data_IF_119984414966
#
_entry.id   IF_119984414966
#
_cell.length_a   1.000
_cell.length_b   1.000
_cell.length_c   1.000
_cell.angle_alpha   90.00
_cell.angle_beta   90.00
_cell.angle_gamma   90.00
#
_symmetry.space_group_name_H-M   'P 1'
#
loop_
_entity.id
_entity.type
_entity.pdbx_description
1 polymer ?
#
# COMPACT_ATOMS: atom_id res chain seq x y z
N UNK A 1 -14.73 -33.92 -38.37
CA UNK A 1 -14.05 -34.13 -36.89
C UNK A 1 -12.54 -33.70 -36.37
N UNK A 2 -11.89 -33.59 -37.63
CA UNK A 2 -10.30 -33.26 -37.47
C UNK A 2 -10.51 -31.60 -37.01
N UNK A 3 -11.50 -30.64 -37.13
CA UNK A 3 -11.58 -29.67 -37.13
C UNK A 3 -11.43 -29.01 -35.26
N UNK A 4 -12.49 -29.92 -34.83
CA UNK A 4 -12.27 -29.26 -33.18
C UNK A 4 -11.08 -29.58 -32.84
N UNK A 5 -10.50 -30.87 -33.20
CA UNK A 5 -9.43 -31.16 -32.13
C UNK A 5 -8.17 -29.62 -32.79
N UNK A 6 -8.37 -28.81 -33.44
CA UNK A 6 -7.37 -28.41 -33.64
C UNK A 6 -7.81 -26.51 -32.96
N UNK A 7 -9.33 -26.46 -32.75
CA UNK A 7 -9.66 -25.00 -31.84
C UNK A 7 -9.40 -25.62 -29.93
N UNK A 8 -9.32 -26.55 -29.63
CA UNK A 8 -8.95 -26.88 -28.40
C UNK A 8 -7.38 -26.99 -28.05
N UNK A 9 -6.77 -27.52 -28.95
CA UNK A 9 -5.24 -27.56 -28.60
C UNK A 9 -5.02 -25.69 -29.29
N UNK A 10 -5.59 -25.13 -29.40
CA UNK A 10 -5.18 -23.53 -29.44
C UNK A 10 -5.70 -22.88 -28.41
N UNK A 11 -6.61 -23.17 -27.79
CA UNK A 11 -7.43 -22.66 -26.36
C UNK A 11 -6.78 -23.38 -24.95
N UNK A 12 -5.80 -24.50 -25.22
CA UNK A 12 -4.68 -25.25 -24.29
C UNK A 12 -3.66 -24.19 -24.29
N UNK A 13 -3.17 -23.88 -25.15
CA UNK A 13 -1.99 -22.95 -25.35
C UNK A 13 -2.07 -21.74 -25.09
N UNK A 14 -3.66 -21.23 -25.04
CA UNK A 14 -4.13 -19.76 -24.29
C UNK A 14 -4.46 -19.77 -23.01
N UNK A 15 -4.57 -20.81 -22.31
CA UNK A 15 -4.96 -20.77 -21.27
C UNK A 15 -4.01 -21.40 -20.44
N UNK A 16 -2.52 -21.86 -20.67
CA UNK A 16 -1.43 -21.94 -19.70
C UNK A 16 -0.71 -20.63 -19.56
N UNK A 17 -0.36 -19.95 -20.79
CA UNK A 17 -0.27 -17.95 -20.66
C UNK A 17 -1.24 -17.43 -19.88
N UNK A 18 -2.14 -17.76 -19.51
CA UNK A 18 -3.12 -17.23 -18.36
C UNK A 18 -3.28 -17.72 -17.50
N UNK A 19 -3.51 -18.86 -16.66
CA UNK A 19 -3.33 -19.25 -15.82
C UNK A 19 -2.16 -19.21 -15.08
N UNK A 20 -1.16 -18.87 -15.72
CA UNK A 20 0.38 -18.43 -14.73
C UNK A 20 -0.29 -17.16 -14.68
N UNK A 21 -0.72 -16.36 -14.93
CA UNK A 21 -0.81 -14.70 -14.53
C UNK A 21 -1.36 -14.33 -13.70
N UNK A 22 -2.27 -15.73 -13.14
CA UNK A 22 -3.32 -14.94 -11.76
C UNK A 22 -1.95 -15.74 -10.58
N UNK A 23 -1.90 -16.67 -11.02
CA UNK A 23 -0.61 -17.16 -9.54
C UNK A 23 0.23 -15.95 -9.33
N UNK A 24 1.05 -15.34 -10.04
CA UNK A 24 2.08 -14.59 -10.06
C UNK A 24 1.37 -13.17 -9.36
N UNK A 25 -0.06 -12.70 -9.64
CA UNK A 25 -0.82 -11.98 -8.93
C UNK A 25 -1.21 -12.01 -8.05
N UNK A 26 -1.89 -13.11 -7.48
CA UNK A 26 -2.04 -13.45 -6.07
C UNK A 26 -0.83 -12.69 -5.00
N UNK A 27 0.71 -13.51 -5.96
CA UNK A 27 1.76 -13.27 -5.12
C UNK A 27 2.42 -11.56 -4.51
N UNK A 28 1.94 -11.05 -5.98
CA UNK A 28 2.41 -9.59 -6.06
C UNK A 28 0.92 -8.82 -4.77
N UNK A 29 -0.39 -9.55 -5.24
CA UNK A 29 -1.40 -8.86 -4.28
C UNK A 29 -1.13 -8.94 -2.69
N UNK A 30 -0.42 -9.97 -2.36
CA UNK A 30 0.08 -9.76 -0.66
C UNK A 30 0.92 -9.29 -0.54
N UNK A 31 2.22 -8.77 -1.52
CA UNK A 31 2.86 -7.75 -0.88
C UNK A 31 2.82 -6.94 -1.01
N UNK A 32 1.42 -6.17 -2.27
CA UNK A 32 0.96 -4.74 -2.13
C UNK A 32 0.18 -4.37 -0.83
N UNK A 33 -0.46 -5.47 -0.29
CA UNK A 33 -1.40 -5.55 0.85
C UNK A 33 -0.05 -4.82 2.09
N UNK A 34 0.92 -5.94 2.17
CA UNK A 34 2.11 -5.23 3.28
C UNK A 34 2.70 -4.08 2.70
N UNK A 35 3.10 -3.57 1.40
CA UNK A 35 3.60 -2.61 0.94
C UNK A 35 2.32 -1.19 1.65
N UNK A 36 1.29 -1.34 1.12
CA UNK A 36 0.30 -0.19 2.07
C UNK A 36 0.34 0.36 3.58
N UNK A 37 0.35 -1.26 4.23
CA UNK A 37 0.38 -0.45 5.40
C UNK A 37 1.78 -0.52 5.99
N UNK A 38 3.09 -0.44 5.39
CA UNK A 38 4.28 -0.09 5.72
C UNK A 38 3.71 1.12 5.26
N UNK A 39 4.20 1.84 4.16
CA UNK A 39 4.05 3.29 3.70
C UNK A 39 2.65 4.09 4.93
N UNK A 40 1.99 3.04 5.04
CA UNK A 40 1.10 4.23 5.70
C UNK A 40 1.83 4.50 6.92
N UNK A 41 2.15 3.31 8.15
CA UNK A 41 2.37 3.79 9.47
C UNK A 41 3.87 4.99 9.18
N UNK A 42 4.51 4.26 8.07
CA UNK A 42 6.30 5.62 8.12
C UNK A 42 5.28 6.73 7.29
N UNK A 43 4.51 7.17 6.79
CA UNK A 43 3.96 8.30 6.05
C UNK A 43 3.98 9.12 7.83
N UNK A 44 3.08 8.56 8.77
CA UNK A 44 2.94 8.88 9.74
C UNK A 44 4.25 9.42 10.67
N UNK A 45 5.21 8.77 10.83
CA UNK A 45 6.23 8.92 11.39
C UNK A 45 7.37 10.40 10.33
N UNK A 46 7.13 10.23 8.87
CA UNK A 46 6.97 11.45 8.44
C UNK A 46 6.39 12.44 8.50
N UNK A 47 5.54 12.38 8.37
CA UNK A 47 4.46 14.08 9.00
C UNK A 47 4.91 14.31 10.50
N UNK A 48 4.93 13.69 10.95
CA UNK A 48 4.81 13.86 12.96
C UNK A 48 6.56 14.68 12.61
N UNK A 49 7.94 13.86 12.00
CA UNK A 49 9.05 14.79 12.15
C UNK A 49 8.87 16.38 11.22
N UNK A 50 8.52 15.79 10.37
CA UNK A 50 8.17 17.14 9.62
C UNK A 50 7.47 18.02 10.14
N UNK A 51 6.46 17.81 11.06
CA UNK A 51 5.51 18.44 12.06
C UNK A 51 6.25 19.36 13.29
N UNK A 52 6.96 18.36 13.72
CA UNK A 52 8.07 19.11 15.06
C UNK A 52 9.06 20.14 15.02
N UNK A 53 9.57 19.27 13.38
CA UNK A 53 10.90 20.13 13.23
C UNK A 53 9.80 21.93 12.65
N UNK A 54 9.02 21.84 11.84
CA UNK A 54 8.91 22.90 11.25
C UNK A 54 8.15 23.66 12.44
N UNK A 55 7.26 23.01 14.13
CA UNK A 55 7.01 23.80 15.25
C UNK A 55 8.24 23.95 15.86
N UNK A 56 9.75 23.23 15.88
CA UNK A 56 10.69 23.93 16.46
C UNK A 56 11.82 25.07 16.18
N UNK A 57 11.58 25.06 14.77
CA UNK A 57 12.15 26.10 13.97
C UNK A 57 11.15 27.55 13.79
N UNK A 58 9.91 27.34 14.81
CA UNK A 58 8.82 28.35 15.28
C UNK A 58 9.46 28.73 16.44
N UNK A 59 10.40 27.96 17.27
CA UNK A 59 10.38 28.11 18.73
C UNK A 59 9.65 27.75 19.80
N UNK A 60 8.57 26.68 19.28
CA UNK A 60 7.52 26.11 19.86
C UNK A 60 7.92 24.16 20.11
N UNK A 61 7.42 23.98 21.30
CA UNK A 61 7.09 22.32 21.23
C UNK A 61 6.04 21.91 20.59
N UNK A 62 6.35 20.61 19.71
CA UNK A 62 5.19 19.74 18.97
C UNK A 62 4.48 18.95 20.11
N UNK A 63 3.22 18.82 20.52
CA UNK A 63 2.56 17.80 21.16
C UNK A 63 1.75 16.93 20.11
N UNK A 64 2.48 15.49 20.09
CA UNK A 64 0.88 14.76 19.35
C UNK A 64 0.27 14.35 20.02
N UNK A 65 -0.71 14.57 19.15
CA UNK A 65 -2.20 13.69 20.44
C UNK A 65 -2.30 12.39 18.95
N UNK A 66 -2.25 11.18 19.82
CA UNK A 66 -2.57 10.39 18.78
C UNK A 66 -3.71 10.06 19.14
N UNK A 67 -4.91 10.53 18.67
CA UNK A 67 -5.79 9.44 17.95
C UNK A 67 -6.33 8.35 17.52
N UNK A 68 -6.06 7.63 18.03
CA UNK A 68 -6.20 5.89 17.49
C UNK A 68 -7.58 5.94 17.02
N UNK A 69 -7.55 6.31 15.47
CA UNK A 69 -8.95 5.90 14.89
C UNK A 69 -8.50 5.38 13.89
N UNK A 70 -9.26 4.16 13.45
CA UNK A 70 -9.19 2.62 12.61
C UNK A 70 -9.09 3.55 10.86
N UNK A 71 -9.49 4.50 10.99
CA UNK A 71 -8.99 5.23 9.16
C UNK A 71 -8.56 6.43 8.99
N UNK A 72 -7.42 6.21 8.45
CA UNK A 72 -6.49 6.69 8.09
C UNK A 72 -5.72 7.85 9.31
N UNK A 73 -4.43 6.92 9.36
CA UNK A 73 -3.76 8.10 10.74
C UNK A 73 -3.30 9.34 10.44
N UNK A 74 -4.50 10.65 10.09
CA UNK A 74 -4.17 11.62 10.17
C UNK A 74 -2.99 11.55 11.65
N UNK A 75 -2.32 12.50 12.25
CA UNK A 75 -1.25 12.85 12.71
C UNK A 75 -1.42 13.86 13.72
N UNK A 76 -2.90 14.52 14.35
CA UNK A 76 -3.44 15.37 15.29
C UNK A 76 -2.00 15.49 15.80
N UNK A 77 -1.99 17.25 16.09
CA UNK A 77 -0.72 17.55 17.12
C UNK A 77 -0.98 19.30 16.52
N UNK A 78 -0.30 19.67 18.00
CA UNK A 78 -0.05 21.11 17.61
C UNK A 78 1.09 21.64 18.18
N UNK A 79 1.28 22.59 17.39
CA UNK A 79 2.87 23.26 17.91
C UNK A 79 2.43 24.69 18.53
N UNK A 80 2.81 24.69 20.24
CA UNK A 80 2.22 25.84 21.21
C UNK A 80 3.98 26.71 21.05
N UNK A 81 3.75 27.48 21.40
CA UNK A 81 4.85 28.59 21.64
C UNK A 81 5.26 28.17 22.88
#
# INVERSE_FOLDING_TARGET
MFATFRTIASRARREENGATAVEYGIMVALIAVVIIVAVSLLGNNLVETFNSSACAVKGGAWTATTTATATVPSVPGSCSK
#
